data_IF_447509894484
#
_entry.id   IF_447509894484
#
_cell.length_a   1.000
_cell.length_b   1.000
_cell.length_c   1.000
_cell.angle_alpha   90.00
_cell.angle_beta   90.00
_cell.angle_gamma   90.00
#
_symmetry.space_group_name_H-M   'P 1'
#
loop_
_entity.id
_entity.type
_entity.pdbx_description
1 polymer ?
#
# COMPACT_ATOMS: atom_id res chain seq x y z
N UNK A 1 2.73 -18.45 11.72
CA UNK A 1 2.45 -17.78 10.43
C UNK A 1 1.40 -16.86 9.68
N UNK A 2 0.80 -15.97 9.67
CA UNK A 2 0.11 -15.83 8.57
C UNK A 2 0.76 -16.14 6.77
N UNK A 3 -0.27 -16.81 6.07
CA UNK A 3 0.02 -17.36 4.97
C UNK A 3 0.07 -16.24 3.69
N UNK A 4 1.34 -15.28 3.66
CA UNK A 4 1.28 -14.24 2.41
C UNK A 4 0.97 -14.74 1.18
N UNK A 5 -0.31 -14.12 0.93
CA UNK A 5 -0.95 -14.95 -0.43
C UNK A 5 -1.43 -13.81 -0.96
N UNK A 6 -2.44 -13.85 -2.28
CA UNK A 6 -2.72 -12.86 -3.26
C UNK A 6 -4.08 -12.46 -2.32
N UNK A 7 -4.73 -13.78 -1.88
CA UNK A 7 -6.09 -13.24 -0.95
C UNK A 7 -6.02 -12.60 -0.26
N UNK A 8 -4.99 -12.33 0.88
CA UNK A 8 -4.73 -11.55 1.75
C UNK A 8 -4.64 -10.57 1.32
N UNK A 9 -3.44 -10.14 0.43
CA UNK A 9 -3.25 -8.60 -0.54
C UNK A 9 -4.48 -8.16 -1.11
N UNK A 10 -5.40 -9.23 -1.65
CA UNK A 10 -6.90 -8.56 -2.09
C UNK A 10 -7.87 -7.89 -0.40
N UNK A 11 -7.59 -9.11 0.29
CA UNK A 11 -8.46 -8.42 1.28
C UNK A 11 -8.02 -6.90 1.99
N UNK A 12 -6.81 -6.89 1.92
CA UNK A 12 -5.68 -5.71 2.13
C UNK A 12 -6.40 -4.36 1.71
N UNK A 13 -6.30 -4.87 0.01
CA UNK A 13 -6.66 -3.76 -0.90
C UNK A 13 -8.52 -3.20 -0.63
N UNK A 14 -9.37 -4.41 -0.09
CA UNK A 14 -10.53 -3.87 0.10
C UNK A 14 -10.47 -3.07 1.43
N UNK A 15 -9.82 -3.74 2.33
CA UNK A 15 -10.18 -2.75 3.51
C UNK A 15 -9.55 -1.44 3.69
N UNK A 16 -8.58 -1.30 3.00
CA UNK A 16 -8.45 0.48 2.89
C UNK A 16 -9.14 1.26 1.70
N UNK A 17 -9.91 0.67 0.50
CA UNK A 17 -11.02 0.97 0.11
C UNK A 17 -12.10 1.57 0.77
N UNK A 18 -12.66 0.71 1.97
CA UNK A 18 -13.63 1.01 2.86
C UNK A 18 -13.22 2.01 3.97
N UNK A 19 -11.87 2.07 4.44
CA UNK A 19 -11.30 2.86 5.02
C UNK A 19 -11.19 4.52 4.89
N UNK A 20 -10.51 4.16 3.54
CA UNK A 20 -10.70 5.57 2.50
C UNK A 20 -12.65 6.12 2.17
N UNK A 21 -13.17 5.65 2.08
CA UNK A 21 -14.76 6.08 2.17
C UNK A 21 -15.02 6.20 3.51
N UNK A 22 -14.71 5.49 4.30
CA UNK A 22 -15.24 6.08 5.71
C UNK A 22 -14.48 7.62 6.11
N UNK A 23 -13.19 8.01 5.53
CA UNK A 23 -12.51 9.25 5.45
C UNK A 23 -13.51 10.42 4.68
N UNK A 24 -13.65 9.94 3.62
CA UNK A 24 -14.18 10.86 2.87
C UNK A 24 -15.68 11.13 3.20
N UNK A 25 -17.10 10.00 3.93
CA UNK A 25 -17.67 10.59 4.18
C UNK A 25 -18.06 11.26 5.82
N UNK A 26 -16.83 11.73 6.38
CA UNK A 26 -16.66 11.86 7.71
C UNK A 26 -16.98 13.65 7.54
N UNK A 27 -17.02 14.33 8.70
CA UNK A 27 -16.97 15.57 8.95
C UNK A 27 -15.92 15.88 8.56
N UNK A 28 -15.34 16.95 7.82
CA UNK A 28 -14.04 17.47 7.38
C UNK A 28 -13.68 18.51 8.98
N UNK A 29 -12.51 17.86 9.22
CA UNK A 29 -12.34 18.21 10.84
C UNK A 29 -12.40 17.46 12.10
N UNK A 30 -13.25 16.96 11.77
CA UNK A 30 -13.82 15.81 12.76
C UNK A 30 -12.52 15.20 13.80
N UNK A 31 -13.34 14.50 14.97
CA UNK A 31 -12.19 13.81 15.64
C UNK A 31 -12.26 12.11 14.61
N UNK A 32 -13.50 11.98 14.10
CA UNK A 32 -14.00 10.55 13.30
C UNK A 32 -13.07 10.80 11.65
N UNK A 33 -13.01 11.83 11.18
CA UNK A 33 -11.79 12.09 10.25
C UNK A 33 -10.47 12.07 10.16
N UNK A 34 -10.18 12.40 11.47
CA UNK A 34 -8.75 12.13 12.15
C UNK A 34 -8.00 10.52 12.04
N UNK A 35 -8.98 9.86 12.79
CA UNK A 35 -9.27 8.20 13.21
C UNK A 35 -9.18 7.73 12.05
N UNK A 36 -9.97 7.47 10.78
CA UNK A 36 -10.29 7.43 9.76
C UNK A 36 -9.19 7.71 8.77
N UNK A 37 -8.24 8.72 8.93
CA UNK A 37 -7.09 8.83 8.06
C UNK A 37 -5.89 7.82 8.49
N UNK A 38 -5.80 8.16 10.37
CA UNK A 38 -4.44 6.80 10.52
C UNK A 38 -4.88 5.62 10.36
N UNK A 39 -6.32 5.09 10.14
CA UNK A 39 -6.72 3.97 9.97
C UNK A 39 -6.70 3.38 8.54
N UNK A 40 -6.46 4.69 7.77
CA UNK A 40 -6.43 4.36 6.47
C UNK A 40 -4.66 3.97 5.99
N UNK A 41 -3.83 4.83 7.04
CA UNK A 41 -2.19 5.03 6.80
C UNK A 41 -1.98 3.45 7.41
N UNK A 42 -2.75 2.80 8.56
CA UNK A 42 -2.46 1.35 8.77
C UNK A 42 -2.66 0.32 7.91
N UNK A 43 -3.75 0.69 7.38
CA UNK A 43 -4.45 -0.44 5.95
C UNK A 43 -3.51 -0.22 4.86
N UNK A 44 -2.63 1.00 4.28
CA UNK A 44 -1.68 1.19 3.44
C UNK A 44 -0.79 0.41 4.04
N UNK A 45 0.23 0.29 4.83
CA UNK A 45 0.93 -0.71 5.74
C UNK A 45 1.00 -1.65 5.15
N UNK A 46 -0.24 -2.29 5.55
CA UNK A 46 -0.50 -3.51 5.01
C UNK A 46 -0.42 -4.16 3.60
N UNK A 47 -1.20 -2.99 2.75
CA UNK A 47 -0.95 -3.00 1.58
C UNK A 47 0.15 -3.02 0.68
N UNK A 48 1.47 -1.99 1.54
CA UNK A 48 2.54 -2.32 0.96
C UNK A 48 3.90 -3.48 0.97
N UNK A 49 3.16 -3.86 2.31
CA UNK A 49 3.96 -4.65 3.02
C UNK A 49 3.81 -6.33 2.62
N UNK A 50 2.27 -6.60 1.97
CA UNK A 50 1.50 -7.15 1.25
C UNK A 50 2.19 -7.63 -0.37
N UNK A 51 2.00 -6.23 -0.76
CA UNK A 51 2.33 -5.85 -2.24
C UNK A 51 4.03 -6.81 -2.62
N UNK A 52 4.59 -5.83 -1.72
CA UNK A 52 6.17 -6.73 -2.60
C UNK A 52 6.43 -8.07 -2.17
N UNK A 53 5.82 -8.71 -0.98
CA UNK A 53 5.92 -10.04 -0.19
C UNK A 53 5.09 -11.06 -1.53
N UNK A 54 4.32 -10.90 -1.99
CA UNK A 54 3.34 -11.64 -2.88
C UNK A 54 4.27 -11.46 -4.44
N UNK A 55 4.57 -10.58 -4.70
CA UNK A 55 5.05 -9.98 -5.85
C UNK A 55 6.64 -11.05 -6.28
N UNK A 56 7.36 -10.85 -4.85
CA UNK A 56 8.68 -11.89 -5.02
C UNK A 56 8.55 -13.24 -4.82
N UNK A 57 7.05 -13.65 -3.96
CA UNK A 57 6.84 -15.10 -4.09
C UNK A 57 6.59 -15.51 -5.73
N UNK A 58 5.23 -14.89 -5.91
CA UNK A 58 5.16 -15.24 -7.91
C UNK A 58 6.28 -14.97 -8.83
N UNK A 59 7.03 -14.30 -8.19
CA UNK A 59 8.71 -14.08 -9.49
C UNK A 59 9.67 -14.86 -8.76
N UNK A 60 9.39 -15.61 -7.76
CA UNK A 60 10.34 -16.64 -7.40
C UNK A 60 11.91 -15.92 -7.01
N UNK A 61 12.06 -14.73 -7.17
CA UNK A 61 13.43 -14.16 -6.30
C UNK A 61 13.82 -14.41 -4.94
N UNK A 62 14.71 -14.37 -4.56
CA UNK A 62 15.64 -14.08 -4.06
C UNK A 62 15.33 -12.47 -2.71
N UNK A 63 15.26 -11.64 -3.77
CA UNK A 63 15.71 -10.27 -3.20
C UNK A 63 15.08 -9.98 -1.74
N UNK A 64 15.75 -9.65 -0.50
CA UNK A 64 15.18 -9.48 0.36
C UNK A 64 14.85 -8.29 0.92
N UNK A 65 15.03 -7.30 -0.01
CA UNK A 65 14.22 -5.73 0.00
C UNK A 65 13.32 -5.13 -0.64
N UNK A 66 12.23 -4.76 0.29
CA UNK A 66 11.32 -4.04 -0.66
C UNK A 66 11.41 -3.39 -1.91
N UNK A 67 12.48 -2.40 -2.05
CA UNK A 67 12.63 -1.36 -2.94
C UNK A 67 13.55 -2.22 -4.23
N UNK A 68 14.04 -3.40 -3.37
CA UNK A 68 14.58 -4.78 -4.53
C UNK A 68 13.71 -5.08 -5.33
N UNK A 69 12.39 -5.64 -4.46
CA UNK A 69 11.35 -6.30 -5.13
C UNK A 69 10.43 -5.60 -6.08
N UNK A 70 10.53 -4.03 -5.79
CA UNK A 70 9.63 -3.15 -6.79
C UNK A 70 11.03 -2.79 -7.93
N UNK A 71 12.11 -2.82 -8.17
CA UNK A 71 12.37 -2.49 -9.03
C UNK A 71 12.45 -3.92 -10.25
N UNK A 72 11.78 -5.17 -9.36
CA UNK A 72 11.94 -6.20 -10.26
C UNK A 72 10.96 -6.42 -10.45
N UNK A 73 9.71 -5.91 -10.20
CA UNK A 73 8.16 -6.03 -10.44
C UNK A 73 8.33 -5.04 -11.78
N UNK A 74 9.43 -4.03 -12.16
CA UNK A 74 9.12 -3.23 -13.03
C UNK A 74 9.97 -3.62 -14.36
N UNK A 75 10.91 -4.50 -14.00
CA UNK A 75 12.03 -5.32 -15.01
C UNK A 75 10.39 -6.89 -15.64
N UNK A 76 9.92 -6.99 -14.73
CA UNK A 76 9.13 -8.26 -14.92
C UNK A 76 7.35 -7.93 -15.35
N UNK A 77 7.55 -6.34 -15.86
CA UNK A 77 6.28 -5.67 -16.59
C UNK A 77 4.86 -6.11 -15.45
N UNK A 78 5.27 -6.31 -14.02
CA UNK A 78 3.89 -5.95 -13.41
C UNK A 78 3.37 -4.48 -12.56
N UNK A 79 4.42 -3.64 -12.85
CA UNK A 79 4.03 -1.79 -12.72
C UNK A 79 4.52 -1.18 -13.99
N UNK A 80 3.97 -0.57 -14.04
CA UNK A 80 4.53 0.36 -14.69
C UNK A 80 5.03 1.60 -14.30
N UNK A 81 5.23 2.19 -13.41
CA UNK A 81 5.80 3.71 -12.70
C UNK A 81 6.27 2.74 -11.01
N UNK A 82 7.55 2.64 -11.42
CA UNK A 82 8.39 2.28 -10.44
C UNK A 82 8.80 3.48 -9.62
N UNK A 83 8.76 4.04 -9.64
CA UNK A 83 9.20 5.52 -9.07
C UNK A 83 7.97 6.34 -8.51
N UNK A 84 6.79 5.68 -8.56
CA UNK A 84 5.63 5.86 -7.67
C UNK A 84 5.31 4.67 -6.60
N UNK A 85 6.10 3.36 -7.11
CA UNK A 85 6.30 2.16 -6.31
C UNK A 85 7.16 2.39 -5.31
N UNK A 86 8.17 2.87 -5.10
CA UNK A 86 9.56 3.17 -4.61
C UNK A 86 9.19 4.29 -3.58
N UNK A 87 8.36 5.63 -4.10
CA UNK A 87 7.43 6.49 -2.97
C UNK A 87 6.52 5.96 -2.24
N UNK A 88 5.51 4.55 -2.43
CA UNK A 88 4.88 3.90 -1.43
C UNK A 88 5.81 3.35 -0.79
N UNK A 89 6.88 2.70 -0.56
CA UNK A 89 7.70 2.04 0.11
C UNK A 89 8.08 3.45 0.87
N UNK A 90 8.90 4.49 0.44
CA UNK A 90 9.36 5.51 1.92
C UNK A 90 8.20 6.26 2.64
N UNK A 91 6.70 6.46 1.78
CA UNK A 91 5.55 6.32 2.86
C UNK A 91 5.58 5.58 4.06
N UNK A 92 5.20 4.21 3.46
CA UNK A 92 5.67 3.09 4.95
C UNK A 92 6.33 3.24 5.45
N UNK A 93 7.81 3.48 4.91
CA UNK A 93 8.82 3.87 6.54
C UNK A 93 8.49 5.23 7.12
N UNK A 94 7.85 5.62 6.52
CA UNK A 94 7.78 6.92 7.40
C UNK A 94 6.51 7.21 8.27
N UNK A 95 5.64 6.44 7.94
CA UNK A 95 4.46 5.81 8.85
C UNK A 95 4.45 5.71 10.24
N UNK A 96 5.42 5.26 11.11
CA UNK A 96 5.95 5.31 11.89
C UNK A 96 5.77 6.58 12.71
N UNK A 97 5.83 7.99 12.22
CA UNK A 97 5.59 9.27 12.41
C UNK A 97 4.39 9.92 12.47
N UNK A 98 3.71 8.85 11.76
CA UNK A 98 2.44 10.07 11.76
C UNK A 98 1.87 10.35 13.05
N UNK A 99 2.41 10.08 14.52
CA UNK A 99 2.21 10.62 15.49
C UNK A 99 2.07 11.97 15.50
N UNK A 100 2.70 12.80 14.64
CA UNK A 100 3.56 14.66 13.86
C UNK A 100 2.00 14.10 12.87
N UNK A 101 1.27 15.21 12.96
CA UNK A 101 -0.15 15.66 12.34
C UNK A 101 0.60 16.29 10.65
N UNK A 102 1.34 17.05 10.51
CA UNK A 102 2.21 17.17 9.11
C UNK A 102 2.61 15.82 8.13
N UNK A 103 3.63 15.26 9.27
CA UNK A 103 4.07 13.80 8.40
C UNK A 103 2.60 13.26 8.41
N UNK A 104 1.62 12.79 8.88
CA UNK A 104 0.32 12.00 8.84
C UNK A 104 -0.13 12.47 7.48
N UNK A 105 -0.55 14.28 7.46
CA UNK A 105 -1.24 14.40 5.87
C UNK A 105 -0.14 14.77 4.74
N UNK A 106 1.12 14.68 4.77
CA UNK A 106 1.98 14.03 3.83
C UNK A 106 1.68 13.02 3.29
N UNK A 107 2.34 11.72 4.37
CA UNK A 107 1.91 9.90 4.42
C UNK A 107 0.59 9.89 3.52
N UNK A 108 -0.42 10.92 4.07
CA UNK A 108 -1.93 10.31 3.62
C UNK A 108 -2.03 10.93 2.32
N UNK A 109 -1.43 11.51 1.71
CA UNK A 109 -1.54 12.28 0.09
C UNK A 109 -1.08 10.95 -0.60
N UNK A 110 0.05 10.13 -0.23
CA UNK A 110 0.64 9.14 -0.85
C UNK A 110 -0.49 7.94 -1.06
N UNK A 111 -1.08 7.81 0.35
CA UNK A 111 -1.86 6.39 0.58
C UNK A 111 -3.35 6.89 -0.04
N UNK A 112 -3.67 7.55 -0.60
CA UNK A 112 -5.34 8.15 -1.34
C UNK A 112 -4.65 7.94 -3.41
N UNK A 113 -3.24 7.65 -3.42
CA UNK A 113 -2.45 7.27 -5.12
C UNK A 113 -2.33 5.53 -5.29
N UNK A 114 -2.73 5.14 -3.78
CA UNK A 114 -2.18 3.54 -3.93
C UNK A 114 -3.27 2.87 -4.38
N UNK A 115 -4.69 2.95 -3.74
CA UNK A 115 -5.61 1.35 -4.21
C UNK A 115 -5.77 0.98 -5.88
N UNK A 116 -5.54 2.31 -6.70
CA UNK A 116 -5.41 1.97 -8.32
C UNK A 116 -4.19 0.90 -8.48
N UNK A 117 -3.10 1.24 -8.20
CA UNK A 117 -1.54 0.87 -8.69
C UNK A 117 -1.92 -0.66 -7.74
N UNK A 118 -2.76 -0.50 -6.74
CA UNK A 118 -2.35 -2.11 -5.83
C UNK A 118 -3.17 -3.15 -6.58
N UNK A 119 -4.64 -2.25 -7.21
CA UNK A 119 -5.48 -3.42 -8.24
C UNK A 119 -4.98 -3.81 -9.10
N UNK A 120 -3.99 -3.07 -9.56
CA UNK A 120 -3.25 -3.30 -11.42
C UNK A 120 -2.48 -4.12 -10.95
N UNK A 121 -1.42 -4.25 -9.91
CA UNK A 121 -0.75 -4.91 -9.30
C UNK A 121 -1.53 -6.36 -9.38
N UNK A 122 -2.24 -6.39 -8.56
CA UNK A 122 -2.84 -7.36 -7.95
C UNK A 122 -3.79 -8.99 -9.16
N UNK A 123 -3.81 -7.72 -10.27
CA UNK A 123 -4.47 -8.35 -11.86
C UNK A 123 -3.52 -8.92 -12.21
N UNK A 124 -2.43 -8.03 -12.67
CA UNK A 124 -1.06 -8.64 -13.09
C UNK A 124 -0.63 -9.61 -12.64
N UNK A 125 -0.41 -10.29 -11.19
CA UNK A 125 -0.55 -11.28 -10.55
C UNK A 125 -0.94 -12.05 -10.54
N UNK A 126 -2.62 -12.00 -10.41
CA UNK A 126 -2.96 -13.04 -11.02
C UNK A 126 -3.19 -13.92 -12.15
N UNK A 127 -2.72 -13.03 -13.76
CA UNK A 127 -2.92 -13.62 -14.84
C UNK A 127 -1.79 -14.45 -15.07
N UNK A 128 -0.60 -14.57 -14.20
CA UNK A 128 0.47 -14.99 -14.39
C UNK A 128 0.38 -16.39 -13.50
#
# INVERSE_FOLDING_TARGET
>A
MAKVSLIEYEKALSTLNESLELYRNSGSGSVEQRAFRDTCIQRFEFCVELAWKVSKKVMGTGSTAPKMVIREMAQNNFIDNPQLWLSFVDARNKSSHTYDEDIAAEVFTVVKMFPQEGVRLLESLKAR
#
